data_IF_835372698040
#
_entry.id   IF_835372698040
#
_cell.length_a   1.000
_cell.length_b   1.000
_cell.length_c   1.000
_cell.angle_alpha   90.00
_cell.angle_beta   90.00
_cell.angle_gamma   90.00
#
_symmetry.space_group_name_H-M   'P 1'
#
loop_
_entity.id
_entity.type
_entity.pdbx_description
1 polymer ?
#
# COMPACT_ATOMS: atom_id res chain seq x y z
N UNK A 1 22.67 14.15 -53.07
CA UNK A 1 21.88 13.27 -52.13
C UNK A 1 22.10 13.91 -50.80
N UNK A 2 20.91 14.75 -50.36
CA UNK A 2 20.78 15.51 -49.16
C UNK A 2 20.59 14.36 -48.11
N UNK A 3 20.96 13.97 -47.42
CA UNK A 3 21.05 13.39 -45.95
C UNK A 3 20.32 14.20 -44.73
N UNK A 4 19.58 14.67 -44.63
CA UNK A 4 19.04 15.84 -43.21
C UNK A 4 18.65 15.08 -42.09
N UNK A 5 19.57 14.71 -41.27
CA UNK A 5 19.43 14.32 -39.72
C UNK A 5 18.34 14.86 -39.34
N UNK A 6 17.86 14.67 -39.15
CA UNK A 6 16.85 15.36 -37.90
C UNK A 6 16.90 14.49 -37.14
N UNK A 7 18.07 14.72 -35.98
CA UNK A 7 17.64 15.07 -34.35
C UNK A 7 16.95 15.68 -33.95
N UNK A 8 15.43 14.91 -33.59
CA UNK A 8 14.47 15.98 -32.75
C UNK A 8 15.22 15.46 -31.29
N UNK A 9 15.94 16.43 -30.81
CA UNK A 9 16.21 15.55 -29.25
C UNK A 9 14.82 15.80 -28.38
N UNK A 10 14.09 15.31 -28.57
CA UNK A 10 12.55 15.39 -27.48
C UNK A 10 13.34 14.82 -26.16
N UNK A 11 13.47 16.96 -25.25
CA UNK A 11 14.23 16.99 -24.10
C UNK A 11 12.49 16.95 -23.08
N UNK A 12 12.62 15.13 -23.05
CA UNK A 12 11.21 15.17 -21.90
C UNK A 12 12.02 15.72 -20.77
N UNK A 13 10.76 17.09 -20.50
CA UNK A 13 10.45 17.49 -19.21
C UNK A 13 9.50 16.66 -18.55
N UNK A 14 10.42 16.10 -17.62
CA UNK A 14 9.46 15.36 -16.55
C UNK A 14 9.02 16.56 -15.96
N UNK A 15 7.65 16.85 -16.17
CA UNK A 15 6.90 17.84 -15.20
C UNK A 15 7.14 17.68 -13.78
N UNK A 16 8.11 17.60 -12.73
CA UNK A 16 8.08 17.95 -11.58
C UNK A 16 6.84 18.31 -11.28
N UNK A 17 5.93 17.14 -10.13
CA UNK A 17 5.14 17.81 -9.34
C UNK A 17 5.60 17.73 -7.93
N UNK A 18 4.55 18.90 -7.35
CA UNK A 18 4.73 18.71 -6.20
C UNK A 18 3.98 18.00 -5.62
N UNK A 19 4.37 17.13 -4.32
CA UNK A 19 3.31 16.51 -3.61
C UNK A 19 3.54 16.54 -1.59
N UNK A 20 2.71 17.12 -1.39
CA UNK A 20 2.86 17.06 0.01
C UNK A 20 3.52 15.44 0.66
N UNK A 21 4.75 15.22 1.25
CA UNK A 21 5.43 14.31 1.55
C UNK A 21 5.31 13.99 3.26
N UNK A 22 4.57 13.18 4.15
CA UNK A 22 4.60 12.99 5.10
C UNK A 22 3.90 11.82 5.83
N UNK A 23 3.98 11.46 6.75
CA UNK A 23 3.20 10.32 7.39
C UNK A 23 2.90 11.04 9.04
N UNK A 24 1.62 10.19 9.57
CA UNK A 24 1.31 10.98 10.78
C UNK A 24 2.69 9.86 11.96
N UNK A 25 2.79 11.10 13.11
CA UNK A 25 3.39 10.62 13.88
C UNK A 25 3.64 9.46 14.49
N UNK A 26 2.43 8.95 14.74
CA UNK A 26 2.08 7.14 15.32
C UNK A 26 2.56 5.95 14.36
N UNK A 27 2.87 6.69 13.21
CA UNK A 27 3.15 5.71 11.70
C UNK A 27 4.94 4.71 12.11
N UNK A 28 6.00 6.13 13.11
CA UNK A 28 7.19 6.00 12.87
C UNK A 28 7.62 4.21 13.77
N UNK A 29 6.71 4.16 14.15
CA UNK A 29 6.82 2.54 15.27
C UNK A 29 5.94 1.73 14.99
N UNK A 30 5.10 2.14 14.13
CA UNK A 30 4.14 1.08 13.66
C UNK A 30 4.18 1.24 11.81
N UNK A 31 5.28 1.37 11.26
CA UNK A 31 5.06 1.48 9.27
C UNK A 31 4.56 0.02 9.23
N UNK A 32 4.57 -0.97 9.84
CA UNK A 32 4.39 -1.91 8.79
C UNK A 32 2.55 -2.01 8.69
N UNK A 33 1.78 -1.14 9.57
CA UNK A 33 0.63 -1.33 9.42
C UNK A 33 0.33 -0.60 8.04
N UNK A 34 1.05 0.12 7.66
CA UNK A 34 1.00 0.56 5.79
C UNK A 34 1.01 -0.26 4.98
N UNK A 35 1.65 -1.51 5.22
CA UNK A 35 1.97 -2.45 4.55
C UNK A 35 2.90 -1.98 3.36
N UNK A 36 3.65 -0.79 3.27
CA UNK A 36 4.43 0.08 2.31
C UNK A 36 5.86 -0.35 2.63
N UNK A 37 6.76 0.08 1.64
CA UNK A 37 8.03 0.00 1.85
C UNK A 37 8.51 1.17 3.07
N UNK A 38 9.52 1.31 3.82
CA UNK A 38 9.97 2.27 4.48
C UNK A 38 10.51 3.28 3.99
N UNK A 39 9.66 4.53 4.04
CA UNK A 39 10.12 5.98 3.10
C UNK A 39 11.92 5.56 2.94
N UNK A 40 12.39 6.64 1.85
CA UNK A 40 13.56 6.44 1.60
C UNK A 40 14.44 7.61 2.53
N UNK A 41 13.49 8.50 2.70
CA UNK A 41 13.88 9.88 3.46
C UNK A 41 13.01 10.27 4.96
N UNK A 42 13.42 10.02 5.59
CA UNK A 42 12.42 10.07 7.18
C UNK A 42 12.58 11.45 7.67
N UNK A 43 13.49 12.09 7.30
CA UNK A 43 14.33 13.46 8.26
C UNK A 43 12.83 14.31 7.94
N UNK A 44 12.24 14.59 8.72
CA UNK A 44 10.76 15.10 9.19
C UNK A 44 9.84 14.99 8.27
N UNK A 45 9.59 13.23 7.94
CA UNK A 45 8.87 13.01 7.08
C UNK A 45 7.84 12.68 8.37
N UNK A 46 8.06 12.28 9.21
CA UNK A 46 6.83 11.29 10.33
C UNK A 46 6.55 12.73 11.43
N UNK A 47 5.33 13.08 10.93
CA UNK A 47 4.72 14.63 11.18
C UNK A 47 3.58 14.61 12.51
N UNK A 48 3.30 14.90 13.34
CA UNK A 48 1.87 15.13 13.97
C UNK A 48 0.86 16.46 13.24
N UNK A 49 1.55 16.87 12.66
CA UNK A 49 0.56 17.73 11.44
C UNK A 49 0.79 17.29 9.97
N UNK A 50 0.56 16.22 9.65
CA UNK A 50 0.51 15.51 8.86
C UNK A 50 -0.93 15.75 8.10
N UNK A 51 -1.87 16.14 9.14
CA UNK A 51 -3.67 15.84 8.65
C UNK A 51 -3.76 17.01 8.59
N UNK A 52 -3.00 18.33 8.37
CA UNK A 52 -3.08 19.79 8.29
C UNK A 52 -3.57 20.00 6.98
N UNK A 53 -4.41 20.81 6.35
CA UNK A 53 -4.27 21.81 5.52
C UNK A 53 -2.83 22.57 5.20
N UNK A 54 -1.89 22.47 4.52
CA UNK A 54 -0.82 23.35 4.28
C UNK A 54 0.21 22.67 4.58
N UNK A 55 -0.02 21.34 5.07
CA UNK A 55 1.46 20.61 5.19
C UNK A 55 2.98 21.61 5.16
N UNK A 56 3.60 21.71 5.92
CA UNK A 56 5.09 22.05 5.32
C UNK A 56 5.75 21.27 4.52
N UNK A 57 5.64 20.15 4.94
CA UNK A 57 6.15 18.63 4.07
C UNK A 57 6.01 18.86 2.59
N UNK A 58 6.67 19.50 2.05
CA UNK A 58 6.05 19.40 0.73
C UNK A 58 8.18 18.92 -0.32
N UNK A 59 7.70 17.96 -0.85
CA UNK A 59 8.46 17.31 -1.70
C UNK A 59 8.26 18.23 -2.99
N UNK A 60 9.52 19.14 -3.70
CA UNK A 60 8.97 19.89 -4.67
C UNK A 60 9.21 18.92 -6.14
N UNK A 61 10.05 18.22 -5.99
CA UNK A 61 10.78 17.48 -7.00
C UNK A 61 10.21 15.80 -7.18
N UNK A 62 8.65 15.69 -6.92
CA UNK A 62 8.39 14.01 -7.58
C UNK A 62 8.83 13.48 -8.87
N UNK A 63 9.57 12.70 -8.99
CA UNK A 63 9.38 12.21 -10.57
C UNK A 63 8.11 11.51 -10.87
N UNK A 64 7.12 11.18 -9.73
CA UNK A 64 5.83 10.33 -9.93
C UNK A 64 4.68 11.14 -9.40
N UNK A 65 3.68 10.45 -9.59
CA UNK A 65 2.43 11.13 -9.43
C UNK A 65 2.73 10.90 -7.79
N UNK A 66 1.56 12.02 -6.78
CA UNK A 66 1.28 11.49 -5.76
C UNK A 66 0.27 10.79 -4.93
N UNK A 67 0.47 10.62 -3.92
CA UNK A 67 -0.07 9.43 -3.34
C UNK A 67 -0.60 9.85 -1.91
N UNK A 68 -1.94 9.61 -2.01
CA UNK A 68 -2.18 9.75 -0.12
C UNK A 68 -3.51 8.69 0.49
N UNK A 69 -3.17 8.00 1.24
CA UNK A 69 -3.68 7.07 2.19
C UNK A 69 -3.80 7.00 3.57
N UNK A 70 -5.53 6.78 3.60
CA UNK A 70 -5.89 6.34 5.29
C UNK A 70 -5.31 4.95 5.78
N UNK A 71 -4.65 4.98 7.11
CA UNK A 71 -3.89 3.86 7.58
C UNK A 71 -4.69 3.38 8.45
N UNK A 72 -5.31 2.48 8.81
CA UNK A 72 -5.71 2.27 10.44
C UNK A 72 -4.77 1.10 11.20
N UNK A 73 -4.50 1.83 12.52
CA UNK A 73 -3.70 1.30 13.32
C UNK A 73 -4.12 1.77 14.56
N UNK A 74 -4.02 0.59 15.72
CA UNK A 74 -4.85 0.86 17.18
C UNK A 74 -6.20 1.41 17.09
N UNK A 75 -7.18 1.12 16.17
CA UNK A 75 -8.39 1.68 16.66
C UNK A 75 -8.28 2.95 15.98
N UNK A 76 -7.09 4.10 15.66
CA UNK A 76 -7.12 5.43 15.33
C UNK A 76 -6.98 5.15 13.89
N UNK A 77 -6.95 6.08 13.20
CA UNK A 77 -6.56 6.42 11.60
C UNK A 77 -5.10 7.73 11.56
N UNK A 78 -4.56 7.20 11.07
CA UNK A 78 -3.20 7.87 10.61
C UNK A 78 -3.01 7.94 9.08
N UNK A 79 -2.69 8.98 8.64
CA UNK A 79 -2.50 9.66 6.96
C UNK A 79 -0.81 9.13 6.16
N UNK A 80 -0.72 8.85 5.00
CA UNK A 80 0.37 8.37 4.61
C UNK A 80 0.16 9.52 3.13
N UNK A 81 0.93 10.34 2.80
CA UNK A 81 1.00 10.87 1.77
C UNK A 81 2.82 11.39 1.49
N UNK A 82 2.86 11.00 -0.22
CA UNK A 82 4.33 11.46 -0.58
C UNK A 82 4.12 11.54 -2.35
N UNK A 83 5.40 11.75 -2.85
CA UNK A 83 5.25 10.59 -4.47
C UNK A 83 5.04 9.57 -4.29
N UNK A 84 5.03 8.86 -5.21
CA UNK A 84 4.71 7.60 -5.24
C UNK A 84 6.45 6.25 -5.72
N UNK A 85 7.19 7.30 -5.98
CA UNK A 85 8.49 6.61 -6.10
C UNK A 85 9.35 6.29 -4.80
N UNK A 86 8.70 7.07 -3.45
CA UNK A 86 9.41 6.80 -2.35
C UNK A 86 8.69 5.74 -1.48
N UNK A 87 7.38 4.67 -2.15
CA UNK A 87 6.71 3.50 -1.44
C UNK A 87 6.85 2.68 -3.11
N UNK A 88 7.08 2.79 -4.10
CA UNK A 88 6.10 2.25 -5.34
C UNK A 88 7.51 1.58 -6.12
N UNK A 89 7.74 0.49 -6.76
CA UNK A 89 8.65 0.13 -7.83
C UNK A 89 7.54 1.03 -9.34
N UNK A 90 8.29 1.05 -10.77
CA UNK A 90 7.66 1.57 -11.75
C UNK A 90 6.72 0.74 -12.28
N UNK A 91 6.64 -0.46 -11.84
CA UNK A 91 5.34 -1.01 -12.41
C UNK A 91 3.91 -0.34 -11.93
N UNK A 92 4.14 -0.44 -10.42
CA UNK A 92 2.81 0.03 -9.66
C UNK A 92 2.54 1.22 -10.60
N UNK A 93 4.00 1.68 -10.21
CA UNK A 93 3.65 3.72 -10.59
C UNK A 93 3.16 3.57 -11.89
N UNK A 94 3.33 2.88 -13.10
CA UNK A 94 2.44 2.52 -14.39
C UNK A 94 0.73 2.12 -14.57
N UNK A 95 0.98 1.11 -13.75
CA UNK A 95 -0.79 1.07 -13.63
C UNK A 95 -1.42 1.81 -12.67
N UNK A 96 -0.70 2.56 -11.51
CA UNK A 96 -1.73 4.01 -10.73
C UNK A 96 -1.65 4.68 -11.73
N UNK A 97 -0.83 5.36 -13.11
CA UNK A 97 -1.23 6.04 -14.39
C UNK A 97 -2.00 5.79 -14.78
N UNK A 98 -2.27 3.92 -15.38
CA UNK A 98 -3.09 3.94 -16.50
C UNK A 98 -4.61 3.98 -15.53
N UNK A 99 -5.01 4.33 -14.56
CA UNK A 99 -5.96 4.36 -13.51
C UNK A 99 -6.73 5.59 -13.17
N UNK A 100 -6.00 6.65 -13.76
CA UNK A 100 -6.06 8.07 -13.76
C UNK A 100 -7.29 8.17 -14.67
N UNK A 101 -8.20 9.18 -14.15
CA UNK A 101 -9.58 9.51 -15.10
C UNK A 101 -8.74 10.61 -15.86
N UNK A 102 -9.70 11.55 -16.38
CA UNK A 102 -9.63 12.80 -17.15
C UNK A 102 -9.36 13.74 -16.69
N UNK A 103 -9.38 14.00 -15.14
CA UNK A 103 -9.36 15.21 -14.10
C UNK A 103 -7.89 14.48 -13.35
N UNK A 104 -7.37 12.96 -13.74
CA UNK A 104 -5.59 13.21 -13.67
C UNK A 104 -5.82 12.37 -11.96
N UNK A 105 -7.17 11.71 -11.53
CA UNK A 105 -7.24 11.32 -10.42
C UNK A 105 -7.70 9.86 -10.48
N UNK A 106 -7.09 8.88 -9.41
CA UNK A 106 -7.62 7.99 -9.33
C UNK A 106 -7.93 7.69 -7.91
N UNK A 107 -9.14 7.38 -6.89
CA UNK A 107 -9.53 7.86 -5.90
C UNK A 107 -10.80 6.90 -5.88
N UNK A 108 -10.17 6.25 -4.15
CA UNK A 108 -10.93 4.64 -3.47
C UNK A 108 -11.42 5.35 -2.26
N UNK A 109 -12.70 5.69 -1.77
CA UNK A 109 -13.02 5.80 -0.53
C UNK A 109 -14.49 4.64 0.07
N UNK A 110 -14.92 4.45 1.03
CA UNK A 110 -15.38 3.62 1.32
C UNK A 110 -16.89 4.10 1.59
N UNK A 111 -18.01 3.91 1.46
CA UNK A 111 -19.29 4.28 1.58
C UNK A 111 -19.48 5.12 2.85
N UNK A 112 -20.35 5.71 3.36
CA UNK A 112 -20.80 6.78 4.19
C UNK A 112 -21.05 5.75 5.10
N UNK A 113 -21.49 4.27 5.10
CA UNK A 113 -22.11 3.60 6.45
C UNK A 113 -21.33 2.78 6.76
N UNK A 114 -20.11 2.45 5.99
CA UNK A 114 -18.75 1.62 6.73
C UNK A 114 -19.07 1.46 8.05
N UNK A 115 -18.66 0.77 8.77
CA UNK A 115 -18.28 0.81 9.95
C UNK A 115 -16.78 1.44 10.06
N UNK A 116 -16.25 2.05 11.05
CA UNK A 116 -15.60 3.36 11.33
C UNK A 116 -14.27 2.47 11.27
N UNK A 117 -13.83 1.34 12.18
CA UNK A 117 -12.89 0.96 11.96
C UNK A 117 -12.40 0.03 10.12
N UNK A 118 -13.58 0.11 9.42
CA UNK A 118 -13.28 -0.68 7.70
C UNK A 118 -13.33 0.43 6.88
N UNK A 119 -13.00 1.67 7.18
CA UNK A 119 -13.04 3.18 6.54
C UNK A 119 -11.77 2.95 6.23
N UNK A 120 -11.73 3.16 4.86
CA UNK A 120 -10.28 3.44 4.01
C UNK A 120 -9.96 4.67 3.05
N UNK A 121 -9.38 5.25 2.85
CA UNK A 121 -9.69 6.50 2.08
C UNK A 121 -7.62 6.30 0.79
N UNK A 122 -7.88 5.92 -0.74
CA UNK A 122 -6.59 5.68 -1.06
C UNK A 122 -6.91 6.71 -2.61
N UNK A 123 -5.90 7.46 -2.61
CA UNK A 123 -5.59 8.37 -3.76
C UNK A 123 -4.63 8.68 -4.05
N UNK A 124 -4.38 8.45 -5.61
CA UNK A 124 -3.48 8.84 -6.50
C UNK A 124 -4.28 10.54 -7.27
N UNK A 125 -3.23 11.25 -7.52
CA UNK A 125 -3.20 12.21 -8.51
C UNK A 125 -2.54 13.14 -8.53
N UNK A 126 -2.10 14.11 -10.28
CA UNK A 126 -1.13 14.37 -11.11
C UNK A 126 -1.65 15.49 -11.54
N UNK A 127 -2.92 16.40 -10.71
CA UNK A 127 -3.75 17.13 -11.94
C UNK A 127 -3.20 18.52 -11.47
N UNK A 128 -2.28 18.94 -9.89
CA UNK A 128 -2.31 20.33 -9.49
C UNK A 128 -1.28 19.52 -8.94
N UNK A 129 0.23 20.85 -8.80
CA UNK A 129 0.70 20.63 -7.15
C UNK A 129 0.14 20.06 -6.04
N UNK A 130 0.72 19.97 -4.89
CA UNK A 130 -0.15 19.30 -4.07
C UNK A 130 -1.43 18.65 -3.47
N UNK A 131 -1.89 17.96 -4.49
CA UNK A 131 -2.99 17.40 -5.04
C UNK A 131 -2.89 16.48 -3.83
N UNK A 132 -2.42 15.68 -3.49
CA UNK A 132 -2.66 14.73 -2.01
C UNK A 132 -2.73 15.31 -0.52
N UNK A 133 -2.75 16.90 -0.77
CA UNK A 133 -3.19 17.60 0.72
C UNK A 133 -4.33 17.53 1.08
N UNK A 134 -5.53 17.39 -0.23
CA UNK A 134 -7.14 17.52 0.62
C UNK A 134 -8.17 16.84 1.59
N UNK A 135 -7.29 15.89 1.46
CA UNK A 135 -7.79 14.62 2.84
C UNK A 135 -7.41 14.64 4.19
N UNK A 136 -8.49 14.97 4.85
CA UNK A 136 -8.26 15.02 6.53
C UNK A 136 -8.70 14.28 6.92
N UNK A 137 -8.58 13.45 8.05
CA UNK A 137 -9.15 12.00 8.91
C UNK A 137 -10.21 12.53 9.42
N UNK A 138 -10.62 13.76 9.56
CA UNK A 138 -11.78 13.86 10.62
C UNK A 138 -12.79 14.54 9.12
N UNK A 139 -12.06 14.95 8.05
CA UNK A 139 -13.73 14.90 6.74
C UNK A 139 -13.68 14.26 6.27
N UNK A 140 -13.76 12.56 6.43
CA UNK A 140 -14.20 11.48 5.89
C UNK A 140 -15.38 11.56 4.87
N UNK A 141 -15.59 12.33 4.64
CA UNK A 141 -16.81 13.00 3.74
C UNK A 141 -16.91 13.62 2.40
N UNK A 142 -17.00 12.65 1.66
CA UNK A 142 -16.54 12.92 -0.03
C UNK A 142 -15.34 13.99 -0.61
N UNK A 143 -13.99 13.21 -0.71
CA UNK A 143 -13.14 13.11 -1.47
C UNK A 143 -13.01 12.59 -2.91
N UNK A 144 -13.62 11.25 -3.19
CA UNK A 144 -13.68 10.80 -4.09
C UNK A 144 -15.11 10.56 -5.06
N UNK A 145 -15.32 10.90 -6.45
CA UNK A 145 -16.18 11.31 -7.02
C UNK A 145 -17.45 10.08 -7.23
N UNK A 146 -16.86 8.92 -6.43
CA UNK A 146 -17.62 6.92 -6.35
C UNK A 146 -16.93 6.64 -5.25
N UNK A 147 -17.79 6.04 -4.49
CA UNK A 147 -17.90 5.84 -3.33
C UNK A 147 -17.26 4.01 -3.19
N UNK A 148 -16.85 3.38 -3.14
CA UNK A 148 -16.40 1.96 -3.23
C UNK A 148 -17.17 1.29 -1.74
N UNK A 149 -18.18 0.19 -2.90
CA UNK A 149 -18.66 -0.79 -1.29
C UNK A 149 -17.37 -1.64 -0.58
N UNK A 150 -18.31 -2.14 0.67
CA UNK A 150 -17.72 -3.30 1.36
C UNK A 150 -16.78 -4.14 0.43
N UNK A 151 -15.91 -4.85 0.47
CA UNK A 151 -15.55 -6.18 -0.76
C UNK A 151 -16.20 -7.36 0.56
N UNK A 152 -16.41 -8.25 -0.83
CA UNK A 152 -17.20 -9.49 -0.49
C UNK A 152 -16.45 -10.51 -0.28
N UNK A 153 -14.75 -11.07 -0.23
CA UNK A 153 -14.20 -11.86 -0.32
C UNK A 153 -14.27 -12.38 1.09
N UNK A 154 -14.38 -13.47 1.15
CA UNK A 154 -13.98 -14.14 2.26
C UNK A 154 -12.59 -14.81 2.49
N UNK A 155 -11.52 -14.30 3.55
CA UNK A 155 -10.46 -14.57 3.62
C UNK A 155 -9.93 -15.12 4.58
N UNK A 156 -8.88 -15.55 4.86
CA UNK A 156 -8.38 -16.20 6.48
C UNK A 156 -7.39 -15.27 7.37
N UNK A 157 -7.95 -15.20 8.24
CA UNK A 157 -7.71 -13.96 9.90
C UNK A 157 -7.06 -14.71 10.52
N UNK A 158 -5.83 -14.11 11.05
CA UNK A 158 -4.69 -14.66 12.03
C UNK A 158 -4.16 -13.45 12.70
N UNK A 159 -3.32 -13.83 13.69
CA UNK A 159 -1.87 -13.00 13.82
C UNK A 159 -1.29 -14.01 14.75
N UNK A 160 0.18 -14.14 14.23
CA UNK A 160 0.92 -15.41 15.13
C UNK A 160 2.16 -14.41 15.44
N UNK A 161 2.12 -14.06 15.94
CA UNK A 161 3.66 -13.21 16.70
C UNK A 161 4.41 -14.31 17.33
N UNK A 162 5.66 -14.78 16.88
CA UNK A 162 6.45 -15.54 17.95
C UNK A 162 5.92 -17.08 18.08
N UNK A 163 5.95 -17.78 16.57
CA UNK A 163 6.13 -19.07 17.16
C UNK A 163 6.56 -19.48 15.52
N UNK A 164 6.37 -21.19 15.31
CA UNK A 164 6.95 -21.98 14.03
C UNK A 164 6.30 -21.16 12.64
N UNK A 165 5.78 -19.90 12.79
CA UNK A 165 5.39 -18.99 11.72
C UNK A 165 4.31 -19.46 10.80
N UNK A 166 3.56 -20.36 11.11
CA UNK A 166 2.55 -21.31 10.60
C UNK A 166 1.20 -20.41 11.55
N UNK A 167 0.22 -19.99 10.75
CA UNK A 167 -1.05 -19.35 10.82
C UNK A 167 -1.78 -20.77 10.29
N UNK A 168 -2.37 -21.34 11.17
CA UNK A 168 -3.71 -22.37 10.78
C UNK A 168 -4.91 -21.47 10.60
N UNK A 169 -5.40 -21.89 9.71
CA UNK A 169 -6.71 -21.17 10.03
C UNK A 169 -7.54 -21.92 11.36
N UNK A 170 -8.05 -21.66 11.81
CA UNK A 170 -9.13 -21.96 13.23
C UNK A 170 -10.21 -22.09 12.83
N UNK A 171 -11.03 -23.01 13.05
CA UNK A 171 -12.57 -22.45 12.53
C UNK A 171 -12.97 -21.39 13.19
N UNK A 172 -13.75 -20.48 12.49
CA UNK A 172 -13.89 -19.13 12.54
C UNK A 172 -13.41 -18.05 12.20
N UNK A 173 -11.56 -17.94 11.98
CA UNK A 173 -10.71 -17.12 11.52
C UNK A 173 -11.12 -16.84 10.43
N UNK A 174 -11.94 -16.09 10.27
CA UNK A 174 -12.26 -15.36 8.52
C UNK A 174 -12.75 -14.09 8.86
N UNK A 175 -12.56 -13.26 7.80
CA UNK A 175 -12.63 -11.68 7.79
C UNK A 175 -13.13 -11.80 6.31
N UNK A 176 -13.76 -10.27 6.31
CA UNK A 176 -14.64 -10.24 4.74
C UNK A 176 -13.75 -8.70 4.29
N UNK A 177 -13.62 -8.56 3.07
CA UNK A 177 -13.00 -7.41 2.83
C UNK A 177 -12.81 -7.63 1.19
N UNK A 178 -12.24 -6.37 0.36
CA UNK A 178 -11.97 -6.31 -0.77
C UNK A 178 -11.27 -7.33 -1.43
N UNK A 179 -9.87 -7.61 -0.36
CA UNK A 179 -8.65 -7.98 -0.88
C UNK A 179 -8.35 -8.54 0.24
N UNK A 180 -7.86 -10.16 0.37
CA UNK A 180 -6.87 -10.87 1.08
C UNK A 180 -5.59 -10.67 1.30
N UNK A 181 -5.48 -10.40 2.29
CA UNK A 181 -3.32 -9.79 2.91
C UNK A 181 -3.23 -10.99 3.57
N UNK A 182 -1.81 -11.50 3.26
CA UNK A 182 -0.82 -11.60 4.08
C UNK A 182 0.27 -11.14 4.08
N UNK A 183 1.07 -10.98 5.29
CA UNK A 183 2.37 -10.90 6.09
C UNK A 183 2.97 -11.80 6.18
N UNK A 184 4.29 -12.21 5.66
CA UNK A 184 5.23 -12.80 6.84
C UNK A 184 6.76 -12.67 6.36
N UNK A 185 7.47 -12.60 7.53
CA UNK A 185 8.35 -12.56 7.82
C UNK A 185 9.19 -12.77 8.81
N UNK A 186 10.27 -11.98 9.25
CA UNK A 186 11.11 -12.79 10.54
C UNK A 186 12.07 -11.16 10.92
N UNK A 187 12.45 -11.52 12.22
CA UNK A 187 13.47 -10.33 13.35
C UNK A 187 13.83 -11.43 13.69
N UNK A 188 15.44 -11.11 13.41
CA UNK A 188 16.48 -12.30 13.73
C UNK A 188 16.03 -13.52 13.35
N UNK A 189 15.48 -14.82 14.34
CA UNK A 189 15.57 -16.17 13.98
C UNK A 189 13.95 -16.00 13.79
N UNK A 190 13.01 -15.24 14.52
CA UNK A 190 11.67 -15.50 14.99
C UNK A 190 11.04 -15.14 13.71
N UNK A 191 10.39 -15.93 13.49
CA UNK A 191 9.19 -16.08 12.09
C UNK A 191 7.68 -15.79 12.77
N UNK A 192 7.30 -14.57 11.83
CA UNK A 192 5.80 -14.54 12.18
C UNK A 192 4.80 -14.57 10.84
N UNK A 193 3.72 -14.58 10.88
CA UNK A 193 2.78 -14.60 10.07
C UNK A 193 1.54 -14.10 10.26
N UNK A 194 1.10 -12.96 9.41
CA UNK A 194 -0.13 -12.45 9.88
C UNK A 194 -1.37 -12.48 8.65
N UNK A 195 -2.55 -12.55 8.87
CA UNK A 195 -3.42 -12.87 8.00
C UNK A 195 -4.30 -12.27 7.72
N UNK A 196 -4.75 -11.23 7.00
CA UNK A 196 -5.99 -10.21 7.65
C UNK A 196 -6.61 -9.65 6.08
N UNK A 197 -8.31 -9.23 6.18
CA UNK A 197 -8.62 -8.57 4.89
C UNK A 197 -8.40 -6.98 4.98
N UNK A 198 -8.43 -6.49 4.01
CA UNK A 198 -8.48 -5.12 3.53
C UNK A 198 -9.11 -5.06 2.39
N UNK A 199 -10.01 -3.74 2.68
CA UNK A 199 -10.83 -2.99 1.49
C UNK A 199 -10.00 -2.58 0.32
N UNK A 200 -8.66 -1.97 0.18
CA UNK A 200 -8.03 -1.21 -0.05
C UNK A 200 -6.48 -2.04 -0.05
N UNK A 201 -6.14 -2.05 -1.68
CA UNK A 201 -4.87 -2.41 -2.05
C UNK A 201 -3.85 -1.26 -2.59
N UNK A 202 -3.04 -0.90 -2.30
CA UNK A 202 -2.05 0.44 -2.46
C UNK A 202 -0.90 -0.25 -3.37
N UNK A 203 -1.65 -0.92 -4.26
CA UNK A 203 -0.54 -2.08 -5.23
C UNK A 203 -1.47 -2.09 -6.20
N UNK A 204 -3.22 -1.48 -6.57
CA UNK A 204 -4.08 -1.50 -7.07
C UNK A 204 -3.99 -2.92 -8.02
N UNK A 205 -3.07 -4.41 -7.69
CA UNK A 205 -3.06 -5.71 -8.49
C UNK A 205 -2.80 -7.04 -7.09
N UNK A 206 -3.01 -7.96 -7.55
CA UNK A 206 -2.28 -8.95 -7.23
C UNK A 206 -0.64 -9.07 -7.26
N UNK A 207 -0.48 -9.07 -5.75
CA UNK A 207 1.20 -8.76 -6.01
C UNK A 207 1.57 -9.56 -4.18
N UNK A 208 3.09 -9.48 -4.46
CA UNK A 208 3.80 -9.90 -3.16
C UNK A 208 4.73 -8.32 -3.56
N UNK A 209 5.21 -7.88 -2.54
CA UNK A 209 6.16 -7.26 -2.19
C UNK A 209 7.30 -7.07 -1.30
N UNK A 210 8.45 -7.32 -0.91
CA UNK A 210 9.64 -7.89 0.04
C UNK A 210 9.62 -6.37 0.71
N UNK A 211 9.15 -6.02 1.36
CA UNK A 211 9.92 -4.95 2.38
C UNK A 211 10.33 -4.75 3.41
N UNK A 212 11.00 -3.83 3.76
CA UNK A 212 12.31 -4.04 4.80
C UNK A 212 11.45 -3.29 5.55
N UNK A 213 11.46 -3.08 7.11
CA UNK A 213 11.40 -2.01 7.80
C UNK A 213 12.38 -1.54 9.17
N UNK A 214 12.76 -0.65 8.97
CA UNK A 214 13.80 -0.08 10.08
C UNK A 214 13.39 0.26 11.54
N UNK A 215 13.51 0.06 12.63
CA UNK A 215 13.12 0.66 13.91
C UNK A 215 14.33 0.88 14.69
N UNK A 216 14.58 2.06 15.24
CA UNK A 216 15.04 2.33 15.59
C UNK A 216 15.26 1.62 17.28
N UNK A 217 16.15 0.57 17.92
CA UNK A 217 15.90 0.13 18.86
C UNK A 217 16.59 1.21 19.84
N UNK A 218 16.00 1.63 20.73
CA UNK A 218 16.84 2.42 21.64
C UNK A 218 17.18 1.41 23.06
N UNK A 219 17.94 0.78 23.00
CA UNK A 219 18.26 -0.22 24.33
C UNK A 219 19.21 0.17 25.05
N UNK A 220 18.17 1.28 25.98
CA UNK A 220 19.67 1.72 27.18
C UNK A 220 19.86 3.27 26.66
N UNK A 221 19.51 4.29 26.85
CA UNK A 221 20.40 5.55 26.35
C UNK A 221 21.89 5.54 25.60
N UNK A 222 21.93 5.16 24.79
CA UNK A 222 23.38 5.10 24.23
C UNK A 222 24.17 4.32 23.16
N UNK A 223 23.18 2.86 22.41
CA UNK A 223 23.44 2.49 21.73
C UNK A 223 21.94 2.48 21.10
N UNK A 224 21.86 3.26 19.68
CA UNK A 224 21.04 3.17 19.08
C UNK A 224 21.20 2.08 17.62
N UNK A 225 20.48 0.91 18.09
CA UNK A 225 20.84 -0.41 16.73
C UNK A 225 19.57 -0.07 16.00
N UNK A 226 19.65 -0.18 14.52
CA UNK A 226 18.69 0.08 13.65
C UNK A 226 18.52 -1.46 13.42
N UNK A 227 16.99 -2.20 14.08
CA UNK A 227 16.77 -3.38 13.48
C UNK A 227 15.83 -3.95 12.39
N UNK A 228 16.32 -4.72 11.34
CA UNK A 228 15.37 -4.51 10.12
C UNK A 228 14.49 -5.81 10.03
N UNK A 229 13.37 -5.45 10.19
CA UNK A 229 12.23 -6.45 10.00
C UNK A 229 12.20 -6.97 8.26
N UNK A 230 12.52 -8.02 7.75
CA UNK A 230 11.97 -8.54 6.85
C UNK A 230 10.93 -9.33 6.33
N UNK A 231 10.25 -8.22 5.35
CA UNK A 231 8.54 -8.82 5.45
C UNK A 231 8.60 -9.03 3.72
N UNK A 232 7.57 -9.85 3.42
CA UNK A 232 6.97 -9.93 2.42
C UNK A 232 5.39 -9.60 2.34
N UNK A 233 4.57 -8.94 1.62
CA UNK A 233 3.40 -8.42 1.69
C UNK A 233 2.68 -8.78 0.51
N UNK A 234 1.77 -9.83 0.40
CA UNK A 234 1.08 -10.35 -0.38
C UNK A 234 -0.91 -9.87 -0.47
N UNK A 235 -1.10 -9.34 -1.39
CA UNK A 235 -2.54 -8.92 -1.76
C UNK A 235 -2.82 -9.76 -2.70
N UNK A 236 -4.14 -10.18 -2.65
CA UNK A 236 -4.91 -11.12 -3.61
C UNK A 236 -6.50 -10.80 -3.60
N UNK A 237 -7.16 -10.87 -4.84
CA UNK A 237 -8.63 -10.86 -4.91
C UNK A 237 -9.18 -12.37 -5.09
N UNK A 238 -10.14 -12.98 -4.31
CA UNK A 238 -10.93 -13.88 -4.31
C UNK A 238 -10.89 -14.89 -2.91
N UNK A 239 -11.79 -15.62 -3.29
CA UNK A 239 -12.05 -16.10 -1.55
C UNK A 239 -10.97 -17.25 -1.02
N UNK A 240 -10.18 -16.73 0.00
CA UNK A 240 -9.06 -17.82 0.78
C UNK A 240 -8.11 -17.61 -0.11
N UNK A 241 -7.78 -16.48 -1.26
CA UNK A 241 -6.31 -16.58 -1.45
C UNK A 241 -5.20 -16.43 -0.90
N UNK A 242 -5.03 -15.63 0.24
CA UNK A 242 -4.15 -15.77 1.48
C UNK A 242 -4.01 -17.03 1.84
N UNK A 243 -4.47 -18.29 1.29
CA UNK A 243 -3.83 -19.47 1.76
C UNK A 243 -2.43 -19.55 1.87
N UNK A 244 -2.23 -20.77 2.64
CA UNK A 244 -0.49 -21.22 2.41
C UNK A 244 -0.41 -22.37 1.53
N UNK A 245 -1.79 -22.32 0.97
CA UNK A 245 -1.51 -23.28 -0.74
C UNK A 245 -1.66 -22.51 -1.68
N UNK A 246 -0.24 -21.65 -2.52
CA UNK A 246 -0.46 -21.22 -3.32
C UNK A 246 -0.65 -22.17 -4.21
N UNK A 247 -2.45 -22.53 -4.67
CA UNK A 247 -2.79 -23.09 -5.64
C UNK A 247 -3.27 -21.71 -7.05
N UNK A 248 -2.04 -21.62 -7.76
CA UNK A 248 -2.11 -21.44 -8.87
C UNK A 248 -2.62 -22.65 -9.40
N UNK A 249 -4.17 -22.94 -9.57
CA UNK A 249 -4.21 -23.80 -10.49
C UNK A 249 -3.80 -23.57 -11.62
N UNK A 250 -3.18 -24.14 -12.05
CA UNK A 250 -2.40 -23.78 -13.82
C UNK A 250 -3.66 -24.76 -14.30
N UNK A 251 -4.64 -23.90 -15.53
CA UNK A 251 -5.29 -24.81 -15.76
C UNK A 251 -4.98 -25.45 -17.09
N UNK A 252 -3.46 -26.01 -16.81
CA UNK A 252 -2.38 -27.03 -17.82
C UNK A 252 -2.81 -28.12 -17.02
N UNK A 253 -3.10 -28.33 -15.92
CA UNK A 253 -3.21 -29.66 -15.20
C UNK A 253 -4.75 -30.04 -15.52
N UNK A 254 -6.12 -29.50 -15.83
CA UNK A 254 -7.40 -29.42 -16.40
C UNK A 254 -7.45 -30.40 -18.24
N UNK A 255 -6.67 -30.04 -18.49
CA UNK A 255 -6.71 -30.68 -20.22
C UNK A 255 -6.07 -31.76 -20.17
N UNK A 256 -5.00 -32.41 -18.85
CA UNK A 256 -4.59 -33.41 -19.35
C UNK A 256 -5.17 -34.33 -18.69
N UNK A 257 -6.72 -34.36 -17.98
CA UNK A 257 -7.55 -35.11 -17.47
C UNK A 257 -8.49 -35.69 -18.67
N UNK A 258 -8.49 -34.86 -19.45
CA UNK A 258 -9.67 -35.04 -20.87
C UNK A 258 -8.66 -35.99 -22.01
N UNK A 259 -6.96 -36.01 -22.10
CA UNK A 259 -6.93 -36.23 -23.33
C UNK A 259 -6.49 -37.73 -22.82
N UNK A 260 -6.98 -38.34 -21.41
CA UNK A 260 -7.25 -39.54 -21.07
C UNK A 260 -8.26 -40.20 -21.06
N UNK A 261 -9.59 -40.12 -21.68
CA UNK A 261 -11.03 -40.42 -21.35
C UNK A 261 -11.19 -40.15 -23.22
N UNK A 262 -10.24 -40.54 -24.14
CA UNK A 262 -10.70 -40.37 -25.67
C UNK A 262 -9.55 -41.23 -26.12
#
# INVERSE_FOLDING_TARGET
MFFLLKLSSEIIFCQLIKCTSCASKELEVNWSATTLVYPKNTKDFFDSECDRTNSPNIEPNCQSICFSMLVNSNSSFYIVRGCMDDFFNDTVINDAKSKLDDDGEYCLESEEKTPEKDKFYLRYCKNRDECNNDFKVKDFNKICKSLTPPGQNTCYSCNNLYGNGKCKPNSGSTCTGTYCVKVSGHYGEAKFEERRCSNVNPYIKNTCIKTDTEFPLSLTSSITANEVIKSTVCYCDGNFCNSSTSRYISMISLLLTIIIII
#
